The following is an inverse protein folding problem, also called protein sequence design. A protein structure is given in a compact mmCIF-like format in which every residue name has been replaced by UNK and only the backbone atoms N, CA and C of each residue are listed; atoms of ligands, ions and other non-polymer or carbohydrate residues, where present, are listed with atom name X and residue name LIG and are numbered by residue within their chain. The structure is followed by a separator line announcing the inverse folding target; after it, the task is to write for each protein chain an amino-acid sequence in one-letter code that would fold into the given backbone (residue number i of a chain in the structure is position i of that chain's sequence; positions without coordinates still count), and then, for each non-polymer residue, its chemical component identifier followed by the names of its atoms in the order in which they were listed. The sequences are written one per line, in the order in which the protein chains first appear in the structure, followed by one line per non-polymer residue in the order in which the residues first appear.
data_IF_239662501441
#
_entry.id   IF_239662501441
#
_cell.length_a   1.000
_cell.length_b   1.000
_cell.length_c   1.000
_cell.angle_alpha   90.00
_cell.angle_beta   90.00
_cell.angle_gamma   90.00
#
_symmetry.space_group_name_H-M   'P 1'
#
loop_
_entity.id
_entity.type
_entity.pdbx_description
1 polymer ?
#
# COMPACT_ATOMS: atom_id res chain seq x y z
N UNK A 1 7.43 -15.27 -20.73
CA UNK A 1 8.83 -15.37 -19.91
C UNK A 1 8.13 -14.14 -19.39
N UNK A 2 9.04 -14.08 -17.48
CA UNK A 2 8.84 -13.39 -16.87
C UNK A 2 8.86 -11.50 -17.10
N UNK A 3 7.97 -10.88 -17.16
CA UNK A 3 8.66 -9.24 -17.66
C UNK A 3 9.32 -8.59 -16.50
N UNK A 4 10.47 -8.73 -16.11
CA UNK A 4 11.56 -8.42 -14.86
C UNK A 4 11.80 -7.06 -14.78
N UNK A 5 11.78 -6.30 -15.89
CA UNK A 5 12.23 -4.94 -15.48
C UNK A 5 11.01 -4.20 -15.16
N UNK A 6 9.74 -5.21 -15.69
CA UNK A 6 8.35 -3.87 -15.23
C UNK A 6 8.33 -4.61 -13.62
N UNK A 7 8.93 -6.00 -13.28
CA UNK A 7 8.14 -6.12 -11.74
C UNK A 7 9.24 -5.38 -10.71
N UNK A 8 11.12 -4.79 -11.37
CA UNK A 8 12.23 -4.43 -10.76
C UNK A 8 11.41 -2.55 -10.47
N UNK A 9 10.57 -2.15 -11.49
CA UNK A 9 10.06 -0.90 -11.79
C UNK A 9 8.91 -0.69 -10.62
N UNK A 10 8.30 -1.66 -10.55
CA UNK A 10 7.00 -1.82 -9.74
C UNK A 10 7.54 -1.94 -8.20
N UNK A 11 8.61 -2.51 -7.83
CA UNK A 11 9.34 -2.91 -6.52
C UNK A 11 10.07 -1.37 -6.45
N UNK A 12 10.86 -0.28 -7.28
CA UNK A 12 11.36 0.50 -7.12
C UNK A 12 10.84 1.49 -6.46
N UNK A 13 9.45 1.48 -7.52
CA UNK A 13 8.67 2.50 -7.17
C UNK A 13 7.78 2.22 -5.98
N UNK A 14 7.63 1.15 -5.72
CA UNK A 14 7.09 1.04 -4.41
C UNK A 14 7.37 1.10 -2.76
N UNK A 15 8.87 1.06 -3.14
CA UNK A 15 9.68 1.42 -1.76
C UNK A 15 9.98 3.03 -2.17
N UNK A 16 9.76 3.87 -3.29
CA UNK A 16 10.23 4.81 -3.42
C UNK A 16 8.74 5.85 -3.24
N UNK A 17 7.70 5.49 -3.15
CA UNK A 17 6.30 5.47 -2.38
C UNK A 17 6.26 5.63 -1.17
N UNK A 18 6.70 4.37 -0.59
CA UNK A 18 6.61 4.13 1.02
C UNK A 18 7.98 5.42 1.85
N UNK A 19 8.89 5.67 0.99
CA UNK A 19 9.79 6.65 1.78
C UNK A 19 8.71 7.87 1.59
N UNK A 20 8.71 8.25 0.31
CA UNK A 20 7.58 9.39 0.25
C UNK A 20 6.48 9.80 1.23
N UNK A 21 5.87 8.50 1.68
CA UNK A 21 4.52 8.50 2.43
C UNK A 21 5.40 8.99 4.01
N UNK A 22 6.09 8.42 4.03
CA UNK A 22 7.24 8.03 5.83
C UNK A 22 7.62 9.26 5.76
N UNK A 23 7.95 10.41 5.05
CA UNK A 23 8.59 11.78 5.01
C UNK A 23 7.66 12.64 5.36
N UNK A 24 6.17 12.57 4.30
CA UNK A 24 4.68 13.19 4.63
C UNK A 24 4.80 13.27 5.90
N UNK A 25 3.97 11.94 6.18
CA UNK A 25 3.52 11.73 7.37
C UNK A 25 3.86 11.73 8.83
N UNK A 26 5.84 11.57 8.71
CA UNK A 26 6.83 11.47 9.42
C UNK A 26 6.46 12.94 10.58
N UNK A 27 6.03 13.82 9.84
CA UNK A 27 6.13 15.17 10.68
C UNK A 27 5.02 15.28 11.93
N UNK A 28 3.91 14.05 11.73
CA UNK A 28 3.05 14.05 12.63
C UNK A 28 2.91 12.84 13.56
N UNK A 29 4.21 12.37 13.53
CA UNK A 29 4.23 11.15 14.79
C UNK A 29 4.18 11.99 15.95
N UNK A 30 4.75 12.75 16.41
CA UNK A 30 4.55 13.19 18.11
C UNK A 30 2.87 13.50 18.40
N UNK A 31 1.92 13.61 17.37
CA UNK A 31 0.33 13.62 17.26
C UNK A 31 -0.07 12.50 17.39
N UNK A 32 0.60 11.50 16.99
CA UNK A 32 0.08 9.75 17.09
C UNK A 32 0.14 9.92 18.70
N UNK A 33 1.27 9.91 19.28
CA UNK A 33 1.94 9.68 20.70
C UNK A 33 1.12 10.74 21.57
N UNK A 34 0.08 11.65 21.52
CA UNK A 34 -0.67 12.44 22.18
C UNK A 34 -1.54 11.28 22.68
N UNK A 35 -1.40 11.87 24.28
CA UNK A 35 -2.31 10.42 24.94
C UNK A 35 -4.28 10.89 24.56
N UNK A 36 -4.86 10.41 24.81
CA UNK A 36 -6.32 10.30 24.29
C UNK A 36 -6.64 10.34 23.09
N UNK A 37 -8.14 10.93 22.61
CA UNK A 37 -9.02 10.53 21.37
C UNK A 37 -7.94 10.89 20.18
N UNK A 38 -7.06 12.30 20.36
CA UNK A 38 -6.83 12.59 19.35
C UNK A 38 -5.07 11.68 18.59
N UNK A 39 -4.41 10.83 19.41
CA UNK A 39 -3.61 10.39 19.54
C UNK A 39 -3.93 9.04 18.69
N UNK A 40 -5.38 8.51 19.17
CA UNK A 40 -5.89 7.30 18.38
C UNK A 40 -6.10 8.03 17.01
N UNK A 41 -7.08 8.95 16.96
CA UNK A 41 -7.34 9.44 15.72
C UNK A 41 -6.37 9.77 14.79
N UNK A 42 -5.21 9.83 15.25
CA UNK A 42 -3.92 10.41 14.62
C UNK A 42 -3.35 8.35 13.84
N UNK A 43 -3.23 7.98 14.60
CA UNK A 43 -2.84 6.56 14.52
C UNK A 43 -3.97 6.08 13.13
N UNK A 44 -5.09 5.88 13.65
CA UNK A 44 -5.98 5.55 12.28
C UNK A 44 -5.87 6.18 10.95
N UNK A 45 -5.72 7.76 11.28
CA UNK A 45 -5.22 8.19 9.87
C UNK A 45 -3.83 7.95 9.20
N UNK A 46 -3.04 7.23 10.09
CA UNK A 46 -1.76 6.53 8.95
C UNK A 46 -2.52 5.29 9.02
N UNK A 47 -2.87 4.27 9.28
CA UNK A 47 -3.59 3.10 8.75
C UNK A 47 -4.24 3.52 7.73
N UNK A 48 -5.17 4.56 8.20
CA UNK A 48 -6.29 4.83 6.72
C UNK A 48 -5.14 5.58 5.30
N UNK A 49 -3.78 5.91 5.48
CA UNK A 49 -2.92 6.32 4.55
C UNK A 49 -2.34 5.41 3.88
N UNK A 50 -1.70 4.31 4.59
CA UNK A 50 -1.28 3.27 4.55
C UNK A 50 -1.87 2.14 3.52
N UNK A 51 -3.16 1.95 4.02
CA UNK A 51 -4.06 1.05 3.35
C UNK A 51 -4.66 2.23 1.89
N UNK A 52 -4.72 3.08 1.88
CA UNK A 52 -5.33 4.31 0.45
C UNK A 52 -4.19 4.15 -0.81
N UNK A 53 -2.63 4.25 -0.29
CA UNK A 53 -1.76 4.36 -0.58
C UNK A 53 -1.12 2.57 -1.13
N UNK A 54 -1.67 1.79 -0.65
CA UNK A 54 -1.13 0.28 -1.19
C UNK A 54 -2.17 -0.35 -2.09
N UNK A 55 -3.73 0.16 -1.75
CA UNK A 55 -4.85 -0.24 -2.62
C UNK A 55 -4.69 0.26 -3.87
N UNK A 56 -4.08 1.83 -3.85
CA UNK A 56 -3.58 2.46 -5.00
C UNK A 56 -2.41 1.50 -5.92
N UNK A 57 -1.48 1.10 -5.69
CA UNK A 57 -0.68 0.24 -5.96
C UNK A 57 -0.86 -0.87 -6.22
N UNK A 58 -1.46 -1.64 -5.61
CA UNK A 58 -1.84 -2.86 -6.34
C UNK A 58 -3.16 -3.27 -7.00
N UNK A 59 -4.15 -1.72 -7.01
CA UNK A 59 -5.08 -1.73 -8.37
C UNK A 59 -4.21 -1.89 -9.60
N UNK A 60 -3.61 -0.57 -9.16
CA UNK A 60 -3.02 -0.03 -10.87
C UNK A 60 -1.98 -1.35 -10.92
N UNK A 61 -1.32 -2.65 -9.89
CA UNK A 61 -0.69 -3.42 -10.53
C UNK A 61 -1.17 -4.59 -11.60
N UNK A 62 -2.22 -5.09 -10.67
CA UNK A 62 -2.96 -6.03 -10.93
C UNK A 62 -4.23 -5.44 -12.97
N UNK A 63 -4.17 -4.04 -12.24
CA UNK A 63 -5.27 -3.80 -14.25
C UNK A 63 -3.63 -3.32 -15.28
N UNK A 64 -2.67 -3.67 -14.88
CA UNK A 64 -1.31 -3.03 -15.95
C UNK A 64 -0.65 -4.62 -16.10
N UNK A 65 -0.52 -5.50 -15.45
CA UNK A 65 0.07 -6.47 -15.25
C UNK A 65 -0.35 -7.87 -15.64
N UNK A 66 -0.50 -8.38 -16.33
CA UNK A 66 -0.96 -9.73 -17.09
C UNK A 66 -0.51 -11.27 -16.26
N UNK A 67 0.59 -11.22 -15.40
CA UNK A 67 1.26 -11.70 -14.87
C UNK A 67 1.23 -11.93 -13.48
N UNK A 68 1.19 -12.83 -12.69
CA UNK A 68 1.67 -13.25 -11.09
C UNK A 68 0.99 -12.73 -10.21
N UNK A 69 -0.40 -13.47 -9.84
CA UNK A 69 -0.66 -13.31 -9.22
C UNK A 69 -0.63 -12.65 -7.44
N UNK A 70 0.63 -13.06 -7.01
CA UNK A 70 1.41 -13.13 -5.66
C UNK A 70 2.12 -11.46 -5.17
N UNK A 71 2.64 -11.14 -6.54
CA UNK A 71 3.30 -9.69 -6.72
C UNK A 71 2.78 -8.72 -6.00
N UNK A 72 1.27 -8.05 -6.33
CA UNK A 72 0.68 -7.08 -5.75
C UNK A 72 0.96 -7.67 -3.83
N UNK A 73 0.73 -8.59 -3.27
CA UNK A 73 0.92 -9.14 -1.85
C UNK A 73 2.65 -8.45 -1.55
N UNK A 74 3.29 -9.00 -2.13
CA UNK A 74 4.68 -8.28 -1.44
C UNK A 74 4.83 -6.87 -2.02
N UNK A 75 4.30 -6.11 -2.94
CA UNK A 75 4.46 -4.12 -2.69
C UNK A 75 3.90 -3.74 -1.53
N UNK A 76 2.96 -4.28 -0.68
CA UNK A 76 2.22 -4.19 0.47
C UNK A 76 3.67 -4.14 1.79
N UNK A 77 4.38 -4.76 2.20
CA UNK A 77 5.50 -4.56 2.90
C UNK A 77 6.54 -4.41 2.66
N UNK A 78 6.77 -3.94 1.20
CA UNK A 78 7.86 -2.99 0.51
C UNK A 78 7.78 -0.99 0.71
N UNK A 79 6.19 -1.18 0.48
CA UNK A 79 5.96 0.33 0.51
C UNK A 79 5.88 0.37 2.38
N UNK A 80 6.32 -0.67 3.18
CA UNK A 80 5.80 0.04 4.56
C UNK A 80 6.89 -0.40 4.98
N UNK A 81 7.95 -1.36 4.26
CA UNK A 81 9.40 -1.34 4.86
C UNK A 81 10.36 -0.22 5.32
N UNK A 82 9.96 0.88 4.53
CA UNK A 82 10.62 2.19 4.96
C UNK A 82 10.35 2.75 6.44
N UNK A 83 9.08 2.89 6.47
CA UNK A 83 8.38 3.45 7.92
C UNK A 83 8.73 2.50 8.64
N UNK A 84 8.96 0.88 8.55
CA UNK A 84 9.11 0.12 9.96
C UNK A 84 10.65 0.34 10.34
N UNK A 85 11.46 0.83 8.97
CA UNK A 85 13.11 1.04 9.41
C UNK A 85 13.25 2.06 10.34
N UNK A 86 12.84 3.17 9.83
CA UNK A 86 12.86 4.68 10.41
C UNK A 86 12.10 4.58 11.65
N UNK A 87 11.10 3.90 12.30
CA UNK A 87 10.17 3.82 13.61
C UNK A 87 11.56 2.92 14.54
N UNK A 88 11.94 2.13 14.05
CA UNK A 88 12.99 1.40 15.01
C UNK A 88 14.03 2.11 14.70
N UNK A 89 14.59 2.81 13.98
CA UNK A 89 16.16 4.01 13.94
C UNK A 89 15.66 5.71 14.90
N UNK A 90 14.60 5.95 15.27
CA UNK A 90 14.47 6.96 15.67
C UNK A 90 13.74 6.95 17.46
N UNK A 91 14.03 5.76 17.82
CA UNK A 91 13.39 5.38 18.98
C UNK A 91 12.37 6.49 19.35
N UNK A 92 11.28 7.43 18.58
CA UNK A 92 10.36 7.93 17.85
C UNK A 92 9.27 7.57 19.54
N UNK A 93 8.72 6.31 19.96
CA UNK A 93 8.34 6.18 20.80
C UNK A 93 8.97 5.55 21.88
N UNK A 94 7.96 6.56 23.02
CA UNK A 94 8.70 6.28 24.62
C UNK A 94 8.09 4.81 25.14
N UNK A 95 7.02 4.25 24.55
CA UNK A 95 6.59 3.37 24.72
C UNK A 95 6.52 2.06 24.14
N UNK A 96 7.31 0.92 24.56
CA UNK A 96 7.07 -0.08 23.41
C UNK A 96 6.07 -0.58 22.92
N UNK A 97 4.53 -0.49 23.68
CA UNK A 97 3.29 -0.81 23.54
C UNK A 97 2.49 0.34 22.25
N UNK A 98 3.02 1.36 22.65
CA UNK A 98 2.98 2.34 21.40
C UNK A 98 3.30 2.13 20.47
N UNK A 99 4.65 1.73 20.04
CA UNK A 99 5.19 1.25 18.81
C UNK A 99 4.46 -0.04 18.37
N UNK A 100 4.34 -0.71 19.14
CA UNK A 100 3.70 -2.10 18.79
C UNK A 100 2.13 -1.94 18.27
N UNK A 101 1.41 -0.80 19.12
CA UNK A 101 -0.33 -0.86 18.10
C UNK A 101 0.36 -0.10 16.79
N UNK A 102 0.68 1.37 17.04
CA UNK A 102 1.12 2.13 15.80
C UNK A 102 1.89 1.01 14.43
N UNK A 103 2.67 0.34 14.50
CA UNK A 103 2.87 -0.71 13.38
C UNK A 103 1.93 -1.55 12.99
N UNK A 104 1.84 -2.30 14.04
CA UNK A 104 -0.24 -3.00 13.99
C UNK A 104 -0.73 -2.50 13.25
N UNK A 105 -1.14 -1.07 13.30
CA UNK A 105 -2.04 -0.39 12.63
C UNK A 105 -1.50 0.13 11.32
N UNK A 106 -0.51 0.21 10.84
CA UNK A 106 -0.06 0.49 9.68
C UNK A 106 0.38 -0.79 8.70
N UNK A 107 0.83 -2.08 9.58
CA UNK A 107 0.72 -3.23 9.03
C UNK A 107 -0.74 -3.70 8.27
N UNK A 108 -1.95 -3.86 9.04
CA UNK A 108 -3.98 -3.94 8.99
C UNK A 108 -3.87 -3.18 7.91
N UNK A 109 -3.51 -1.93 7.81
CA UNK A 109 -4.17 -0.61 6.86
C UNK A 109 -3.66 -1.05 5.59
N UNK A 110 -2.78 -1.41 5.13
CA UNK A 110 -1.36 -2.04 4.08
C UNK A 110 -1.85 -3.24 3.33
N UNK A 111 -2.20 -3.96 4.82
CA UNK A 111 -2.69 -5.52 4.15
C UNK A 111 -4.08 -5.42 3.60
N UNK A 112 -5.12 -4.78 4.21
CA UNK A 112 -6.32 -4.63 3.88
C UNK A 112 -6.68 -3.62 2.95
N UNK A 113 -5.80 -2.63 2.19
CA UNK A 113 -5.08 -1.91 1.19
C UNK A 113 -4.76 -2.84 -0.02
N UNK A 114 -4.27 -3.08 0.10
CA UNK A 114 -3.37 -4.62 -0.92
C UNK A 114 -4.74 -6.21 -1.55
N UNK A 115 -5.37 -5.99 -0.02
CA UNK A 115 -6.35 -7.15 -0.69
C UNK A 115 -7.27 -6.58 -1.34
N UNK A 116 -8.00 -5.22 -0.80
CA UNK A 116 -9.21 -4.42 -1.83
C UNK A 116 -8.31 -4.15 -3.08
N UNK A 117 -7.45 -3.63 -3.02
CA UNK A 117 -6.58 -3.57 -4.26
C UNK A 117 -6.91 -4.47 -4.64
N UNK A 118 -6.48 -5.68 -4.87
CA UNK A 118 -6.10 -6.65 -5.98
C UNK A 118 -7.49 -7.04 -6.60
N UNK A 119 -8.82 -6.80 -5.36
CA UNK A 119 -9.71 -7.70 -5.70
C UNK A 119 -10.60 -6.41 -6.60
N UNK A 120 -10.33 -5.51 -6.45
CA UNK A 120 -10.77 -3.84 -7.09
C UNK A 120 -10.13 -4.02 -9.01
N UNK A 121 -9.23 -4.43 -8.71
CA UNK A 121 -8.03 -4.79 -9.99
C UNK A 121 -8.50 -5.44 -10.82
N UNK A 122 -8.75 -7.02 -10.52
CA UNK A 122 -9.23 -7.60 -10.82
C UNK A 122 -10.59 -7.57 -11.69
N UNK A 123 -11.66 -7.29 -11.17
CA UNK A 123 -13.16 -6.63 -11.41
C UNK A 123 -12.67 -5.85 -13.08
N UNK A 124 -12.14 -4.97 -13.00
CA UNK A 124 -11.64 -3.65 -13.90
C UNK A 124 -11.14 -4.35 -15.01
N UNK A 125 -10.08 -5.22 -14.66
CA UNK A 125 -9.26 -5.58 -15.98
C UNK A 125 -10.11 -6.82 -16.33
N UNK A 126 -11.07 -7.67 -15.79
CA UNK A 126 -12.26 -8.47 -16.66
C UNK A 126 -13.49 -7.53 -17.38
N UNK A 127 -14.16 -6.38 -16.97
CA UNK A 127 -14.54 -5.42 -17.73
C UNK A 127 -13.79 -4.47 -18.65
N UNK A 128 -12.36 -4.84 -18.71
CA UNK A 128 -11.83 -3.94 -20.13
C UNK A 128 -11.73 -5.32 -21.00
N UNK A 129 -11.61 -6.61 -20.55
CA UNK A 129 -10.99 -7.38 -21.17
C UNK A 129 -12.86 -8.00 -22.53
N UNK A 130 -13.84 -7.95 -21.15
CA UNK A 130 -14.76 -7.88 -22.31
C UNK A 130 -15.23 -7.01 -22.92
N UNK A 131 -15.01 -5.66 -22.42
CA UNK A 131 -15.37 -4.50 -23.61
C UNK A 131 -14.63 -4.12 -24.70
N UNK A 132 -13.76 -5.40 -24.77
CA UNK A 132 -12.83 -4.95 -26.02
C UNK A 132 -12.76 -6.20 -26.79
N UNK A 133 -13.46 -7.64 -26.20
CA UNK A 133 -13.94 -8.63 -27.30
C UNK A 133 -15.63 -8.36 -27.79
N UNK A 134 -16.37 -7.25 -27.13
CA UNK A 134 -17.55 -6.95 -27.59
C UNK A 134 -17.50 -5.58 -29.15
N UNK A 135 -16.30 -5.39 -28.60
CA UNK A 135 -15.89 -4.16 -30.02
C UNK A 135 -15.11 -4.91 -30.88
N UNK A 136 -14.79 -5.88 -30.72
CA UNK A 136 -14.24 -7.04 -31.66
C UNK A 136 -15.13 -7.81 -32.30
N UNK A 137 -16.16 -7.83 -31.48
CA UNK A 137 -17.49 -8.81 -32.32
C UNK A 137 -18.29 -8.14 -32.92
N UNK A 138 -18.70 -6.64 -32.75
CA UNK A 138 -19.48 -5.41 -33.21
C UNK A 138 -18.73 -4.94 -34.50
N UNK A 139 -17.32 -4.96 -34.62
CA UNK A 139 -16.42 -4.62 -36.04
C UNK A 139 -16.72 -5.66 -36.82
N UNK A 140 -17.46 -7.11 -36.78
CA UNK A 140 -17.15 -7.68 -37.84
C UNK A 140 -18.67 -7.61 -38.33
#
# INVERSE_FOLDING_TARGET
MPNYPRIIAYITASFTIGVIVYIFTGLFIPFAQTPGWAGTAVTVAYGAVYLSVTWSVARRYIRKTLQTFWLPYLMAPIILAPALFFIELKEEFALVQEQVIFTSTLFIGSLLGAYFGIQYGHRMREEHIRKAQEKQRDGK
#
